data_IF_041803391124
#
_entry.id   IF_041803391124
#
_cell.length_a   1.000
_cell.length_b   1.000
_cell.length_c   1.000
_cell.angle_alpha   90.00
_cell.angle_beta   90.00
_cell.angle_gamma   90.00
#
_symmetry.space_group_name_H-M   'P 1'
#
loop_
_entity.id
_entity.type
_entity.pdbx_description
1 polymer ?
#
# COMPACT_ATOMS: atom_id res chain seq x y z
N UNK A 1 -38.79 -27.30 4.90
CA UNK A 1 -38.54 -25.52 4.85
C UNK A 1 -38.63 -25.33 5.98
N UNK A 2 -38.48 -26.11 7.44
CA UNK A 2 -37.63 -26.44 7.81
C UNK A 2 -37.09 -25.54 8.94
N UNK A 3 -37.19 -25.37 9.90
CA UNK A 3 -36.69 -24.17 11.13
C UNK A 3 -34.98 -24.38 11.07
N UNK A 4 -34.49 -25.66 10.93
CA UNK A 4 -33.07 -25.86 10.29
C UNK A 4 -32.48 -24.57 9.40
N UNK A 5 -33.01 -23.93 8.88
CA UNK A 5 -32.38 -23.32 7.77
C UNK A 5 -32.54 -21.95 8.59
N UNK A 6 -33.08 -21.32 9.28
CA UNK A 6 -33.55 -20.28 9.91
C UNK A 6 -32.06 -20.21 11.35
N UNK A 7 -31.56 -21.33 11.46
CA UNK A 7 -30.65 -21.88 12.86
C UNK A 7 -28.95 -21.53 12.16
N UNK A 8 -29.40 -21.84 10.66
CA UNK A 8 -27.77 -21.68 9.54
C UNK A 8 -27.38 -20.45 9.60
N UNK A 9 -28.34 -19.50 9.29
CA UNK A 9 -28.18 -18.30 8.64
C UNK A 9 -27.37 -17.34 9.72
N UNK A 10 -27.76 -17.20 10.62
CA UNK A 10 -26.72 -16.45 11.91
C UNK A 10 -25.47 -16.97 11.99
N UNK A 11 -25.39 -18.14 12.16
CA UNK A 11 -24.32 -18.76 12.06
C UNK A 11 -23.30 -18.99 10.70
N UNK A 12 -23.88 -18.84 9.35
CA UNK A 12 -22.76 -18.52 8.41
C UNK A 12 -22.72 -16.88 8.08
N UNK A 13 -23.74 -16.05 9.03
CA UNK A 13 -23.13 -14.70 8.70
C UNK A 13 -22.18 -14.13 10.02
N UNK A 14 -22.08 -14.95 11.11
CA UNK A 14 -21.29 -14.71 12.17
C UNK A 14 -19.81 -15.30 11.88
N UNK A 15 -19.99 -16.77 10.81
CA UNK A 15 -18.38 -17.28 10.66
C UNK A 15 -17.97 -16.37 9.09
N UNK A 16 -19.21 -15.96 8.77
CA UNK A 16 -18.20 -15.02 6.96
C UNK A 16 -18.23 -13.85 7.44
N UNK A 17 -18.61 -13.25 8.70
CA UNK A 17 -18.25 -12.07 9.37
C UNK A 17 -17.02 -11.99 9.65
N UNK A 18 -16.90 -12.97 10.43
CA UNK A 18 -15.24 -13.11 10.96
C UNK A 18 -14.15 -13.33 9.91
N UNK A 19 -14.64 -13.81 8.92
CA UNK A 19 -13.50 -14.37 7.88
C UNK A 19 -13.57 -12.88 7.00
N UNK A 20 -14.86 -12.25 6.64
CA UNK A 20 -14.68 -10.99 5.75
C UNK A 20 -13.70 -10.23 6.84
N UNK A 21 -13.99 -10.04 8.22
CA UNK A 21 -12.68 -9.11 9.11
C UNK A 21 -11.66 -9.48 8.79
N UNK A 22 -11.30 -10.61 8.67
CA UNK A 22 -9.88 -11.41 9.04
C UNK A 22 -9.29 -11.10 7.73
N UNK A 23 -9.95 -11.10 6.68
CA UNK A 23 -9.34 -11.03 5.19
C UNK A 23 -9.23 -8.80 5.08
N UNK A 24 -10.11 -8.36 5.65
CA UNK A 24 -10.31 -7.01 5.66
C UNK A 24 -8.73 -6.43 6.13
N UNK A 25 -8.26 -7.28 6.92
CA UNK A 25 -7.90 -6.79 8.49
C UNK A 25 -6.34 -7.20 7.84
N UNK A 26 -5.93 -8.12 7.08
CA UNK A 26 -4.80 -8.30 5.78
C UNK A 26 -4.69 -7.96 5.00
N UNK A 27 -5.61 -7.29 4.38
CA UNK A 27 -5.62 -6.55 2.96
C UNK A 27 -4.94 -4.96 3.84
N UNK A 28 -5.44 -4.60 4.78
CA UNK A 28 -4.93 -3.01 5.46
C UNK A 28 -3.42 -3.27 5.97
N UNK A 29 -3.43 -4.37 6.55
CA UNK A 29 -1.98 -4.71 6.45
C UNK A 29 -0.92 -4.77 5.37
N UNK A 30 -1.26 -5.30 4.67
CA UNK A 30 -0.97 -5.29 3.51
C UNK A 30 -0.28 -4.03 2.41
N UNK A 31 -1.64 -3.22 2.43
CA UNK A 31 -1.53 -1.99 1.68
C UNK A 31 -0.49 -1.07 2.63
N UNK A 32 -0.96 -1.05 4.10
CA UNK A 32 0.27 -0.10 5.07
C UNK A 32 1.52 -0.40 4.95
N UNK A 33 2.06 -1.61 4.41
CA UNK A 33 3.70 -2.52 4.49
C UNK A 33 3.98 -1.51 2.87
N UNK A 34 2.61 -1.60 2.11
CA UNK A 34 3.40 -1.04 0.84
C UNK A 34 3.68 -0.12 0.66
N UNK A 35 2.47 0.69 1.21
CA UNK A 35 2.58 2.47 1.29
C UNK A 35 3.94 2.74 2.15
N UNK A 36 4.29 2.23 3.05
CA UNK A 36 5.35 2.40 3.89
C UNK A 36 6.86 2.21 3.32
N UNK A 37 6.66 1.31 2.16
CA UNK A 37 8.14 0.75 1.62
C UNK A 37 8.41 1.72 0.39
N UNK A 38 7.19 1.98 -0.62
CA UNK A 38 7.14 3.04 -1.01
C UNK A 38 7.88 4.51 -1.14
N UNK A 39 6.76 5.01 0.33
CA UNK A 39 6.86 6.16 0.12
C UNK A 39 8.37 6.88 1.46
N UNK A 40 8.78 5.85 1.80
CA UNK A 40 9.82 5.57 2.82
C UNK A 40 10.55 6.47 1.98
N UNK A 41 11.34 5.83 0.85
CA UNK A 41 12.43 6.44 0.23
C UNK A 41 11.87 7.97 -0.38
N UNK A 42 11.16 8.23 -0.85
CA UNK A 42 11.23 9.55 -0.75
C UNK A 42 10.90 10.50 0.03
N UNK A 43 10.63 9.87 1.29
CA UNK A 43 10.28 10.69 2.45
C UNK A 43 11.64 11.42 2.93
N UNK A 44 12.85 10.19 2.84
CA UNK A 44 14.23 10.50 2.78
C UNK A 44 14.92 11.14 2.12
N UNK A 45 14.50 11.48 0.27
CA UNK A 45 14.95 11.77 -0.53
C UNK A 45 14.24 13.39 -0.20
N UNK A 46 13.57 13.51 0.08
CA UNK A 46 12.75 14.99 0.19
C UNK A 46 13.36 15.78 1.35
N UNK A 47 13.65 15.05 2.60
CA UNK A 47 14.55 15.31 3.91
C UNK A 47 16.11 15.84 3.38
N UNK A 48 16.58 14.82 2.21
CA UNK A 48 17.61 15.27 1.41
C UNK A 48 18.16 16.95 0.98
N UNK A 49 16.53 16.81 -0.05
CA UNK A 49 16.79 18.07 -0.60
C UNK A 49 16.56 19.35 -0.09
N UNK A 50 15.48 19.45 1.17
CA UNK A 50 14.97 20.53 2.04
C UNK A 50 16.57 20.30 2.89
N UNK A 51 17.18 19.80 3.13
CA UNK A 51 18.58 20.29 3.83
C UNK A 51 19.54 20.69 2.78
N UNK A 52 19.75 20.13 1.83
CA UNK A 52 20.75 20.53 0.99
C UNK A 52 20.29 21.87 -0.22
N UNK A 53 18.81 22.48 -0.05
CA UNK A 53 19.02 23.11 -0.53
C UNK A 53 19.27 25.01 -0.97
N UNK A 54 20.18 24.82 0.05
CA UNK A 54 21.28 26.10 0.26
C UNK A 54 22.80 25.81 -0.44
N UNK A 55 23.03 24.88 -0.60
CA UNK A 55 24.34 24.21 -0.96
C UNK A 55 24.60 23.98 -2.77
N UNK A 56 25.80 25.10 -3.04
CA UNK A 56 26.05 24.83 -4.24
C UNK A 56 26.50 23.77 -5.01
N UNK A 57 25.68 23.54 -5.75
CA UNK A 57 25.58 22.11 -7.00
C UNK A 57 26.21 21.92 -7.96
N UNK A 58 27.07 21.13 -8.39
CA UNK A 58 27.80 20.91 -9.39
C UNK A 58 26.72 20.26 -10.49
N UNK A 59 26.75 20.71 -11.82
CA UNK A 59 25.76 20.21 -12.82
C UNK A 59 25.76 18.82 -13.25
N UNK A 60 26.77 17.76 -12.85
CA UNK A 60 26.92 16.54 -12.25
C UNK A 60 25.86 16.38 -11.47
N UNK A 61 25.72 16.69 -10.50
CA UNK A 61 25.28 16.59 -8.76
C UNK A 61 23.80 17.04 -8.86
N UNK A 62 23.35 18.17 -9.84
CA UNK A 62 22.07 17.76 -10.08
C UNK A 62 21.56 17.04 -10.87
N UNK A 63 22.11 16.88 -11.67
CA UNK A 63 21.55 15.52 -13.05
C UNK A 63 21.73 14.41 -11.98
N UNK A 64 22.52 13.72 -11.09
CA UNK A 64 21.82 13.25 -10.32
C UNK A 64 20.66 12.82 -9.61
N UNK A 65 20.66 13.82 -8.71
CA UNK A 65 19.84 14.30 -8.04
C UNK A 65 18.45 13.88 -8.73
N UNK A 66 18.52 14.77 -9.57
CA UNK A 66 16.70 14.73 -10.85
C UNK A 66 16.85 13.05 -11.41
N UNK A 67 18.03 12.02 -11.66
CA UNK A 67 17.37 11.02 -11.50
C UNK A 67 17.40 10.24 -10.22
N UNK A 68 17.97 10.32 -8.93
CA UNK A 68 17.82 9.89 -7.81
C UNK A 68 15.59 10.03 -7.72
N UNK A 69 15.39 11.20 -7.39
CA UNK A 69 14.26 11.95 -7.80
C UNK A 69 13.10 11.02 -8.65
N UNK A 70 13.55 10.89 -9.99
CA UNK A 70 12.53 10.35 -11.00
C UNK A 70 12.82 8.87 -10.30
N UNK A 71 13.68 8.16 -10.07
CA UNK A 71 13.62 7.20 -9.23
C UNK A 71 12.66 6.74 -8.45
N UNK A 72 12.62 7.78 -7.17
CA UNK A 72 11.50 7.67 -5.99
C UNK A 72 10.33 8.00 -6.16
N UNK A 73 9.70 8.81 -7.85
CA UNK A 73 8.67 8.91 -8.27
C UNK A 73 8.42 7.51 -8.98
N UNK A 74 8.97 7.17 -9.22
CA UNK A 74 8.40 5.80 -9.96
C UNK A 74 8.60 4.88 -9.23
N UNK A 75 9.01 4.50 -7.94
CA UNK A 75 8.99 3.74 -6.98
C UNK A 75 7.59 4.03 -6.36
N UNK A 76 7.49 5.22 -5.71
CA UNK A 76 6.02 5.94 -5.47
C UNK A 76 4.55 5.44 -5.95
N UNK A 77 5.18 5.38 -7.65
CA UNK A 77 3.76 4.99 -8.91
C UNK A 77 3.70 3.65 -8.36
N UNK A 78 4.55 2.99 -8.08
CA UNK A 78 4.70 1.40 -7.90
C UNK A 78 3.30 0.85 -7.16
N UNK A 79 3.01 2.14 -5.81
CA UNK A 79 2.11 1.47 -4.86
C UNK A 79 0.43 1.43 -5.26
N UNK A 80 0.21 2.15 -6.74
CA UNK A 80 -0.80 2.38 -7.16
C UNK A 80 -1.55 0.29 -8.05
N UNK A 81 0.47 -0.06 -8.24
CA UNK A 81 0.12 -1.42 -8.89
C UNK A 81 -0.31 -2.47 -7.46
N UNK A 82 0.81 -1.98 -6.67
CA UNK A 82 0.54 -2.75 -5.22
C UNK A 82 -0.96 -2.80 -4.68
N UNK A 83 -1.48 -1.68 -4.72
CA UNK A 83 -3.27 -1.52 -4.10
C UNK A 83 -3.65 -2.25 -4.84
N UNK A 84 -3.61 -2.14 -6.35
CA UNK A 84 -4.57 -2.89 -7.30
C UNK A 84 -4.14 -4.42 -6.92
N UNK A 85 -3.19 -4.89 -7.21
CA UNK A 85 -2.37 -6.40 -6.74
C UNK A 85 -3.42 -6.97 -5.31
N UNK A 86 -3.35 -6.05 -4.75
CA UNK A 86 -3.78 -6.47 -3.61
C UNK A 86 -4.90 -6.53 -3.17
N UNK A 87 -6.18 -5.49 -3.89
CA UNK A 87 -7.43 -5.64 -3.93
C UNK A 87 -8.27 -6.68 -4.49
N UNK A 88 -7.00 -7.11 -5.88
CA UNK A 88 -7.66 -8.31 -6.51
C UNK A 88 -7.28 -9.56 -5.69
N UNK A 89 -6.62 -9.87 -4.94
CA UNK A 89 -6.23 -11.19 -4.25
C UNK A 89 -7.75 -10.81 -3.04
N UNK A 90 -7.65 -10.08 -2.58
CA UNK A 90 -8.70 -9.43 -1.68
C UNK A 90 -10.31 -10.13 -2.38
N UNK A 91 -10.75 -9.57 -3.79
CA UNK A 91 -11.75 -9.44 -4.06
C UNK A 91 -11.82 -11.49 -4.76
N UNK A 92 -10.49 -11.16 -5.07
CA UNK A 92 -10.33 -13.45 -5.45
C UNK A 92 -11.06 -14.22 -4.25
N UNK A 93 -11.21 -13.45 -2.61
CA UNK A 93 -11.90 -14.77 -2.22
C UNK A 93 -12.85 -14.49 -1.77
N UNK A 94 -13.77 -13.08 -1.73
CA UNK A 94 -15.63 -13.89 -2.23
C UNK A 94 -16.35 -14.25 -3.42
#
# INVERSE_FOLDING_TARGET
LTWHNLGQQPATYLRGGIRLHDQVTRMLIAQSFGILITSFLNMIWQIYTVSTNSTIKSSLQLAQNNLINTICVLIGFSTHGITFYIYLLASSTF
#
